data_IF_323226411638
#
_entry.id   IF_323226411638
#
_cell.length_a   1.000
_cell.length_b   1.000
_cell.length_c   1.000
_cell.angle_alpha   90.00
_cell.angle_beta   90.00
_cell.angle_gamma   90.00
#
_symmetry.space_group_name_H-M   'P 1'
#
loop_
_entity.id
_entity.type
_entity.pdbx_description
1 polymer ?
#
# COMPACT_ATOMS: atom_id res chain seq x y z
N UNK A 1 -18.10 13.85 -42.74
CA UNK A 1 -17.23 14.59 -41.38
C UNK A 1 -17.35 14.24 -40.53
N UNK A 2 -18.33 14.41 -39.60
CA UNK A 2 -18.85 14.53 -38.23
C UNK A 2 -18.50 12.88 -37.70
N UNK A 3 -18.87 11.88 -38.56
CA UNK A 3 -18.63 10.35 -38.45
C UNK A 3 -17.34 9.75 -38.29
N UNK A 4 -16.58 10.74 -39.40
CA UNK A 4 -14.99 10.14 -39.34
C UNK A 4 -14.70 10.81 -38.23
N UNK A 5 -14.85 11.92 -37.71
CA UNK A 5 -14.42 12.57 -36.74
C UNK A 5 -13.96 11.87 -35.13
N UNK A 6 -15.67 11.46 -35.36
CA UNK A 6 -15.71 10.80 -33.81
C UNK A 6 -15.59 8.70 -33.84
N UNK A 7 -15.24 8.78 -35.48
CA UNK A 7 -14.30 7.32 -34.96
C UNK A 7 -13.07 7.57 -34.56
N UNK A 8 -12.38 8.58 -35.54
CA UNK A 8 -11.05 9.14 -35.37
C UNK A 8 -10.45 9.16 -33.37
N UNK A 9 -11.99 10.02 -32.69
CA UNK A 9 -11.76 10.43 -31.67
C UNK A 9 -12.10 9.00 -30.65
N UNK A 10 -12.43 8.16 -31.14
CA UNK A 10 -12.47 6.88 -29.90
C UNK A 10 -11.42 6.33 -30.24
N UNK A 11 -10.45 6.24 -31.96
CA UNK A 11 -9.63 5.73 -31.96
C UNK A 11 -8.07 5.92 -30.82
N UNK A 12 -8.32 7.06 -30.82
CA UNK A 12 -7.27 7.98 -30.12
C UNK A 12 -7.38 8.03 -28.57
N UNK A 13 -8.31 7.88 -28.03
CA UNK A 13 -8.65 7.24 -26.96
C UNK A 13 -8.58 6.12 -26.64
N UNK A 14 -8.68 5.29 -27.08
CA UNK A 14 -8.25 3.69 -27.32
C UNK A 14 -6.92 3.62 -26.97
N UNK A 15 -5.61 4.66 -27.62
CA UNK A 15 -4.48 4.90 -27.58
C UNK A 15 -3.76 5.15 -26.55
N UNK A 16 -4.72 5.94 -25.45
CA UNK A 16 -4.13 6.92 -24.38
C UNK A 16 -4.39 5.71 -23.65
N UNK A 17 -5.48 4.86 -23.44
CA UNK A 17 -5.60 3.88 -22.13
C UNK A 17 -4.43 2.74 -22.46
N UNK A 18 -3.35 2.73 -23.29
CA UNK A 18 -2.51 1.52 -22.89
C UNK A 18 -1.06 2.25 -22.46
N UNK A 19 -1.05 3.99 -22.10
CA UNK A 19 -0.05 4.30 -21.61
C UNK A 19 0.11 4.31 -19.93
N UNK A 20 -0.35 2.66 -19.52
CA UNK A 20 0.27 2.38 -18.22
C UNK A 20 2.02 3.00 -18.69
N UNK A 21 2.16 4.50 -18.39
CA UNK A 21 3.37 4.86 -17.92
C UNK A 21 3.70 3.82 -16.63
N UNK A 22 4.12 2.82 -16.82
CA UNK A 22 5.00 2.10 -15.61
C UNK A 22 6.29 3.54 -15.73
N UNK A 23 5.61 3.96 -14.50
CA UNK A 23 6.65 5.20 -13.65
C UNK A 23 7.91 4.06 -13.74
N UNK A 24 8.45 3.87 -14.34
CA UNK A 24 9.69 3.48 -14.85
C UNK A 24 10.72 3.99 -13.05
N UNK A 25 10.60 4.16 -12.03
CA UNK A 25 11.16 4.59 -10.67
C UNK A 25 12.25 3.46 -10.93
N UNK A 26 13.45 3.78 -10.60
CA UNK A 26 14.60 3.17 -10.51
C UNK A 26 14.51 1.84 -9.61
N UNK A 27 12.99 0.93 -10.17
CA UNK A 27 12.69 -0.40 -9.10
C UNK A 27 12.92 -1.75 -9.93
N UNK A 28 14.14 -2.34 -9.79
CA UNK A 28 14.72 -3.37 -9.89
C UNK A 28 14.23 -4.73 -9.20
N UNK A 29 13.54 -5.27 -10.03
CA UNK A 29 13.52 -6.84 -9.23
C UNK A 29 14.88 -7.27 -8.84
N UNK A 30 14.35 -8.18 -7.08
CA UNK A 30 15.46 -8.88 -6.25
C UNK A 30 14.77 -10.26 -6.20
N UNK A 31 15.81 -10.82 -5.86
CA UNK A 31 15.22 -12.61 -5.19
C UNK A 31 14.66 -12.11 -3.69
N UNK A 32 13.55 -13.35 -3.26
CA UNK A 32 13.35 -12.65 -1.65
C UNK A 32 14.79 -12.56 -0.46
N UNK A 33 15.76 -13.66 -1.37
CA UNK A 33 16.97 -13.60 -0.20
C UNK A 33 17.73 -12.12 0.38
N UNK A 34 17.38 -11.58 -0.93
CA UNK A 34 18.16 -10.41 -1.31
C UNK A 34 17.32 -9.40 -0.41
N UNK A 35 16.29 -9.30 0.32
CA UNK A 35 15.53 -8.64 1.14
C UNK A 35 16.50 -8.11 2.63
N UNK A 36 16.44 -7.52 3.50
CA UNK A 36 16.68 -7.15 4.54
C UNK A 36 15.95 -8.27 5.50
N UNK A 37 17.12 -8.66 6.33
CA UNK A 37 16.52 -10.11 7.60
C UNK A 37 15.17 -9.34 8.29
N UNK A 38 15.24 -8.59 8.52
CA UNK A 38 13.97 -8.15 9.39
C UNK A 38 12.68 -8.77 8.77
N UNK A 39 12.48 -7.85 7.01
CA UNK A 39 11.71 -8.06 5.99
C UNK A 39 11.47 -9.83 5.87
N UNK A 40 12.75 -10.41 5.66
CA UNK A 40 12.37 -12.10 5.54
C UNK A 40 11.85 -12.49 6.49
N UNK A 41 12.02 -12.15 7.61
CA UNK A 41 10.97 -12.79 9.68
C UNK A 41 9.96 -12.53 9.04
N UNK A 42 9.22 -11.27 8.90
CA UNK A 42 8.12 -10.60 9.26
C UNK A 42 7.48 -11.73 8.16
N UNK A 43 7.79 -11.51 6.95
CA UNK A 43 7.42 -12.46 5.43
C UNK A 43 6.75 -13.61 6.21
N UNK A 44 8.15 -14.61 6.37
CA UNK A 44 7.98 -15.52 7.25
C UNK A 44 7.10 -16.30 8.73
N UNK A 45 7.10 -15.71 9.89
CA UNK A 45 5.72 -15.20 10.27
C UNK A 45 4.73 -14.79 10.61
N UNK A 46 4.03 -13.95 9.51
CA UNK A 46 3.22 -13.63 9.46
C UNK A 46 2.05 -13.67 7.88
N UNK A 47 3.27 -14.02 6.92
CA UNK A 47 2.60 -14.74 5.86
C UNK A 47 3.18 -16.10 4.85
N UNK A 48 3.44 -17.08 6.45
CA UNK A 48 3.79 -18.09 6.06
C UNK A 48 2.81 -18.78 4.93
N UNK A 49 2.93 -19.37 3.93
CA UNK A 49 2.32 -20.30 2.97
C UNK A 49 1.50 -19.53 1.77
N UNK A 50 1.89 -17.36 2.00
CA UNK A 50 1.72 -16.76 0.80
C UNK A 50 3.31 -16.48 0.15
N UNK A 51 2.82 -16.89 -1.27
CA UNK A 51 3.87 -17.00 -2.24
C UNK A 51 4.01 -15.52 -2.77
N UNK A 52 5.45 -15.18 -2.77
CA UNK A 52 6.01 -13.68 -2.98
C UNK A 52 6.28 -13.75 -4.51
N UNK A 53 5.54 -13.07 -5.24
CA UNK A 53 5.21 -12.55 -6.95
C UNK A 53 6.00 -11.98 -7.15
N UNK A 54 6.69 -11.14 -6.60
CA UNK A 54 7.58 -9.83 -7.09
C UNK A 54 7.95 -9.43 -5.41
N UNK A 55 9.57 -8.94 -5.55
CA UNK A 55 10.51 -8.50 -4.89
C UNK A 55 11.00 -7.18 -5.91
N UNK A 56 10.76 -6.16 -5.26
CA UNK A 56 11.64 -5.15 -6.13
C UNK A 56 12.87 -4.34 -5.22
N UNK A 57 13.81 -3.64 -5.51
CA UNK A 57 14.80 -2.91 -4.68
C UNK A 57 14.14 -1.25 -5.14
N UNK A 58 13.75 -0.49 -5.00
CA UNK A 58 13.92 1.35 -5.39
C UNK A 58 15.19 1.74 -4.55
N UNK A 59 15.83 2.07 -5.59
CA UNK A 59 17.46 3.07 -5.05
C UNK A 59 17.18 4.45 -5.29
N UNK A 60 16.41 5.49 -4.27
CA UNK A 60 16.31 6.76 -4.61
C UNK A 60 17.38 7.79 -4.61
N UNK A 61 17.96 8.94 -4.84
CA UNK A 61 18.47 10.01 -4.51
C UNK A 61 18.82 9.69 -2.95
N UNK A 62 18.20 9.46 -1.58
CA UNK A 62 17.93 9.96 -0.55
C UNK A 62 17.99 8.56 0.39
N UNK A 63 16.43 7.52 -0.31
CA UNK A 63 15.86 6.74 0.32
C UNK A 63 16.14 5.11 -0.66
N UNK A 64 16.54 3.96 0.24
CA UNK A 64 16.46 2.81 -0.28
C UNK A 64 15.07 2.31 -0.20
N UNK A 65 13.93 1.94 -0.09
CA UNK A 65 13.02 1.22 -0.10
C UNK A 65 12.94 -0.54 -0.79
N UNK A 66 12.18 -1.72 -0.17
CA UNK A 66 12.09 -2.27 -0.50
C UNK A 66 10.30 -2.35 -0.73
N UNK A 67 10.03 -3.00 -1.91
CA UNK A 67 8.26 -3.38 -2.33
C UNK A 67 8.31 -5.05 -2.12
N UNK A 68 7.29 -5.69 -1.84
CA UNK A 68 6.65 -7.11 -1.73
C UNK A 68 5.20 -7.26 -2.33
N UNK A 69 5.29 -8.12 -3.72
CA UNK A 69 3.84 -8.35 -3.59
C UNK A 69 3.61 -9.96 -3.35
N UNK A 70 3.01 -10.38 -3.17
CA UNK A 70 2.17 -11.74 -2.10
C UNK A 70 1.32 -12.09 -3.76
N UNK A 71 0.73 -13.57 -3.46
CA UNK A 71 -0.10 -14.18 -4.33
C UNK A 71 -1.52 -13.69 -4.08
N UNK A 72 -2.01 -13.03 -2.79
CA UNK A 72 -3.25 -12.75 -2.88
C UNK A 72 -3.35 -11.19 -2.94
N UNK A 73 -2.33 -10.30 -3.67
CA UNK A 73 -2.45 -8.83 -3.78
C UNK A 73 -1.72 -8.22 -3.09
N UNK A 74 -1.59 -8.49 -1.93
CA UNK A 74 -1.11 -7.70 -0.74
C UNK A 74 -0.04 -7.57 -1.56
N UNK A 75 0.66 -6.32 -0.76
CA UNK A 75 1.75 -4.88 -1.30
C UNK A 75 2.50 -4.74 -0.12
N UNK A 76 3.42 -5.21 0.44
CA UNK A 76 4.29 -4.82 1.48
C UNK A 76 5.25 -3.72 0.99
N UNK A 77 5.57 -2.61 1.88
CA UNK A 77 6.70 -1.81 1.43
C UNK A 77 7.82 -1.78 2.87
N UNK A 78 9.20 -2.07 2.87
CA UNK A 78 9.84 -1.84 4.16
C UNK A 78 11.08 -0.72 3.67
N UNK A 79 11.05 0.04 4.47
CA UNK A 79 12.65 0.88 4.75
C UNK A 79 13.92 0.19 4.67
N UNK A 80 15.31 0.60 3.86
CA UNK A 80 16.47 0.37 3.74
C UNK A 80 16.81 -0.65 4.81
N UNK A 81 16.26 -0.63 5.99
CA UNK A 81 16.57 -1.82 7.57
C UNK A 81 15.47 -3.13 7.76
N UNK A 82 14.53 -3.00 6.23
CA UNK A 82 13.72 -3.98 6.34
C UNK A 82 12.64 -3.49 7.68
N UNK A 83 12.37 -2.97 7.81
CA UNK A 83 10.96 -2.38 8.58
C UNK A 83 10.20 -1.67 7.95
N UNK A 84 9.15 -2.85 7.98
CA UNK A 84 7.62 -2.18 8.02
C UNK A 84 7.30 -1.05 7.42
N UNK A 85 6.81 -0.22 6.50
CA UNK A 85 6.62 1.19 6.39
C UNK A 85 4.95 0.76 5.56
N UNK A 86 4.72 0.47 5.17
CA UNK A 86 3.24 0.25 4.25
C UNK A 86 3.26 -1.45 4.65
N UNK A 87 1.57 -1.75 4.66
CA UNK A 87 0.53 -2.82 4.13
C UNK A 87 -0.48 -2.96 3.93
N UNK A 88 -0.41 -2.82 2.19
CA UNK A 88 -2.41 -3.11 1.68
C UNK A 88 -2.32 -4.29 1.54
N UNK A 89 -3.51 -4.65 1.80
CA UNK A 89 -4.24 -5.98 1.63
C UNK A 89 -5.18 -5.74 0.75
N UNK A 90 -5.37 -5.82 -0.75
CA UNK A 90 -6.18 -5.57 -1.78
C UNK A 90 -7.60 -6.72 -1.56
N UNK A 91 -7.68 -7.90 -0.59
CA UNK A 91 -8.54 -8.75 -0.70
C UNK A 91 -8.41 -9.75 0.65
N UNK A 92 -7.50 -9.22 1.88
CA UNK A 92 -8.18 -9.40 3.03
C UNK A 92 -7.61 -7.97 3.64
N UNK A 93 -7.59 -8.24 5.42
CA UNK A 93 -7.03 -7.85 6.64
C UNK A 93 -5.63 -7.85 6.32
N UNK A 94 -5.08 -6.23 7.53
CA UNK A 94 -3.67 -6.72 8.01
C UNK A 94 -3.74 -7.95 9.21
N UNK A 95 -2.97 -8.27 9.14
CA UNK A 95 -2.69 -9.33 11.02
C UNK A 95 -2.45 -8.45 11.67
N UNK A 96 -3.15 -8.40 12.86
CA UNK A 96 -3.91 -7.86 13.86
C UNK A 96 -2.29 -7.60 14.56
N UNK A 97 -1.13 -8.30 14.43
CA UNK A 97 0.00 -8.19 15.13
C UNK A 97 0.79 -7.39 14.62
N UNK A 98 0.64 -7.00 13.07
CA UNK A 98 1.23 -5.77 12.53
C UNK A 98 0.53 -4.31 12.78
N UNK A 99 -0.65 -4.46 13.56
CA UNK A 99 -1.22 -3.14 14.11
C UNK A 99 -0.70 -2.63 15.23
N UNK A 100 -0.20 -1.31 15.46
CA UNK A 100 0.05 -1.05 16.62
C UNK A 100 -1.29 -1.17 17.96
N UNK A 101 -0.68 -1.50 18.77
CA UNK A 101 -1.85 -1.68 20.15
C UNK A 101 -2.73 -0.93 20.45
N UNK A 102 -2.03 0.27 20.31
CA UNK A 102 -3.14 1.44 20.71
C UNK A 102 -3.85 1.98 19.57
N UNK A 103 -3.44 1.65 18.48
CA UNK A 103 -4.41 1.93 17.32
C UNK A 103 -5.50 0.52 17.42
N UNK A 104 -5.03 -0.37 17.57
CA UNK A 104 -6.15 -1.65 17.98
C UNK A 104 -7.15 -1.46 19.25
N UNK A 105 -7.01 -0.75 19.58
CA UNK A 105 -7.39 -0.36 21.48
C UNK A 105 -8.91 0.71 20.77
N UNK A 106 -8.50 1.66 20.26
CA UNK A 106 -9.02 2.86 19.73
C UNK A 106 -9.97 2.16 18.70
N UNK A 107 -9.51 1.58 17.76
CA UNK A 107 -10.84 1.02 16.82
C UNK A 107 -11.41 0.33 17.74
N UNK A 108 -11.53 -0.86 18.38
CA UNK A 108 -12.39 -1.53 19.15
C UNK A 108 -13.19 -0.62 19.78
N UNK A 109 -12.79 0.38 20.32
CA UNK A 109 -13.68 1.12 21.01
C UNK A 109 -14.32 2.04 20.21
N UNK A 110 -14.06 2.57 19.03
CA UNK A 110 -14.95 3.76 18.15
C UNK A 110 -15.44 2.92 16.72
N UNK A 111 -14.87 1.99 16.34
CA UNK A 111 -15.33 1.55 14.90
C UNK A 111 -15.59 -0.11 15.00
N UNK A 112 -16.04 -0.65 16.01
CA UNK A 112 -16.49 -1.91 16.35
C UNK A 112 -16.67 -2.90 14.88
N UNK A 113 -16.43 -3.84 14.80
CA UNK A 113 -16.72 -4.42 13.18
C UNK A 113 -15.83 -4.17 12.32
N UNK A 114 -15.20 -3.34 12.22
CA UNK A 114 -14.38 -2.75 11.16
C UNK A 114 -12.86 -2.82 11.70
N UNK A 115 -12.05 -3.99 9.77
CA UNK A 115 -10.89 -3.94 9.98
C UNK A 115 -9.68 -3.34 9.42
N UNK A 116 -8.79 -3.25 9.54
CA UNK A 116 -7.95 -2.83 8.72
C UNK A 116 -7.52 -3.07 7.41
N UNK A 117 -7.86 -2.54 6.21
CA UNK A 117 -7.04 -3.24 5.09
C UNK A 117 -6.16 -2.48 4.70
N UNK A 118 -5.64 -1.10 4.87
CA UNK A 118 -4.37 -0.66 5.02
C UNK A 118 -3.84 -0.29 5.95
N UNK A 119 -2.12 -0.35 6.51
CA UNK A 119 -1.81 1.03 7.26
C UNK A 119 -0.26 1.34 6.51
N UNK A 120 -0.18 2.83 6.74
CA UNK A 120 1.13 3.33 6.17
C UNK A 120 1.60 3.75 7.68
N UNK A 121 2.77 3.40 7.88
CA UNK A 121 3.47 4.30 8.76
C UNK A 121 4.53 4.79 8.68
N UNK A 122 4.78 6.41 8.80
CA UNK A 122 5.35 7.18 8.73
C UNK A 122 5.93 7.39 9.51
N UNK A 123 7.44 8.43 9.88
CA UNK A 123 8.03 8.97 11.17
C UNK A 123 7.27 9.48 12.19
N UNK A 124 6.28 10.43 12.05
CA UNK A 124 5.12 11.72 12.11
C UNK A 124 4.17 10.73 12.62
N UNK A 125 3.47 9.91 11.46
CA UNK A 125 1.90 9.88 11.76
C UNK A 125 1.69 7.90 10.99
N UNK A 126 0.50 7.63 11.26
CA UNK A 126 0.22 6.57 10.99
C UNK A 126 -1.34 6.66 10.10
N UNK A 127 -1.39 6.14 9.09
CA UNK A 127 -2.84 6.19 8.30
C UNK A 127 -3.12 5.06 8.24
N UNK A 128 -4.58 4.66 8.28
CA UNK A 128 -5.20 3.37 8.58
C UNK A 128 -6.42 3.45 7.65
N UNK A 129 -6.64 2.22 6.46
CA UNK A 129 -7.63 2.23 5.96
C UNK A 129 -8.89 1.21 6.35
N UNK A 130 -9.82 1.64 6.53
CA UNK A 130 -10.71 0.63 6.98
C UNK A 130 -11.39 -0.38 6.25
N UNK A 131 -12.05 -1.15 6.30
CA UNK A 131 -12.69 -1.54 5.31
C UNK A 131 -14.34 -1.11 4.80
N UNK A 132 -14.58 0.06 5.54
CA UNK A 132 -15.92 0.47 5.58
C UNK A 132 -14.87 1.59 4.22
N UNK A 133 -14.16 2.05 3.80
CA UNK A 133 -13.59 3.03 3.21
C UNK A 133 -13.35 4.26 3.97
N UNK A 134 -13.01 4.44 5.60
CA UNK A 134 -12.55 5.58 6.41
C UNK A 134 -11.67 4.84 6.24
N UNK A 135 -10.72 6.19 5.92
CA UNK A 135 -8.76 6.41 6.35
C UNK A 135 -8.66 7.35 7.47
N UNK A 136 -8.00 6.97 8.51
CA UNK A 136 -7.43 7.58 9.58
C UNK A 136 -6.59 8.05 9.65
N UNK A 137 -6.09 9.10 10.05
CA UNK A 137 -4.61 9.45 10.61
C UNK A 137 -4.52 9.65 11.95
N UNK A 138 -3.56 8.79 12.32
CA UNK A 138 -3.02 8.89 13.49
C UNK A 138 -1.49 9.72 13.79
N UNK A 139 -1.14 10.67 14.80
CA UNK A 139 -0.23 11.29 15.16
C UNK A 139 0.65 10.17 15.60
N UNK A 140 2.23 10.23 15.79
CA UNK A 140 3.08 9.46 16.46
C UNK A 140 2.84 9.12 17.75
N UNK A 141 2.39 9.61 18.70
CA UNK A 141 1.23 9.32 19.80
C UNK A 141 -0.03 8.69 20.06
N UNK A 142 -0.11 8.04 18.38
CA UNK A 142 -1.49 7.26 18.32
C UNK A 142 -2.24 8.05 18.94
N UNK A 143 -2.95 9.68 18.77
CA UNK A 143 -3.78 9.97 18.83
C UNK A 143 -4.35 10.53 17.70
N UNK A 144 -5.98 9.89 17.22
CA UNK A 144 -6.62 10.57 15.77
C UNK A 144 -5.87 11.91 15.60
N UNK A 145 -6.17 12.46 14.37
CA UNK A 145 -6.13 13.94 13.70
C UNK A 145 -6.88 14.16 12.75
N UNK A 146 -7.16 13.06 11.91
CA UNK A 146 -8.16 13.00 10.87
C UNK A 146 -8.41 12.18 10.70
N UNK A 147 -10.11 12.46 9.95
CA UNK A 147 -10.72 11.04 9.30
C UNK A 147 -11.66 11.73 8.07
N UNK A 148 -11.28 11.00 6.93
CA UNK A 148 -11.70 11.15 6.07
C UNK A 148 -11.91 9.92 5.08
N UNK A 149 -12.96 9.90 3.78
CA UNK A 149 -13.34 8.84 2.83
C UNK A 149 -12.53 8.81 1.81
N UNK A 150 -11.85 7.38 1.08
CA UNK A 150 -10.83 7.27 0.20
C UNK A 150 -11.61 7.63 -1.02
N UNK A 151 -12.39 7.96 -1.46
CA UNK A 151 -13.01 8.63 -2.14
C UNK A 151 -13.10 9.78 -2.84
N UNK A 152 -13.08 10.89 -1.59
CA UNK A 152 -12.51 12.43 -1.86
C UNK A 152 -11.06 12.24 -2.26
N UNK A 153 -10.13 11.41 -1.89
CA UNK A 153 -8.91 12.08 -2.28
C UNK A 153 -8.04 11.94 -3.69
N UNK A 154 -9.23 11.21 -4.57
CA UNK A 154 -9.60 10.92 -5.88
C UNK A 154 -10.03 12.32 -7.05
N UNK A 155 -10.22 13.39 -5.93
CA UNK A 155 -10.43 14.53 -7.26
C UNK A 155 -9.88 15.81 -6.61
N UNK A 156 -9.17 15.78 -5.86
CA UNK A 156 -8.25 16.92 -5.42
C UNK A 156 -6.37 16.86 -6.37
N UNK A 157 -6.66 16.45 -7.60
CA UNK A 157 -5.45 16.37 -8.42
C UNK A 157 -5.64 16.68 -9.53
#
# INVERSE_FOLDING_TARGET
>A
MKRILRILMIAICCMVSCNMVANAGNDKPISVNALPAKAQTLLSQHFNGQKVMLATIESGVVSRSYDVVLQNGTKLEFDKKGNLTEIDCKQATVPDQLIPQAIKNYLMANYAGQSVKKIEMNKNEYEVELTNGLDLTFNKHFQLIAVSYTHLRAHET
#
